data_IF_515848097468
#
_entry.id   IF_515848097468
#
_cell.length_a   1.000
_cell.length_b   1.000
_cell.length_c   1.000
_cell.angle_alpha   90.00
_cell.angle_beta   90.00
_cell.angle_gamma   90.00
#
_symmetry.space_group_name_H-M   'P 1'
#
loop_
_entity.id
_entity.type
_entity.pdbx_description
1 polymer ?
#
# COMPACT_ATOMS: atom_id res chain seq x y z
N UNK A 1 27.54 4.95 13.02
CA UNK A 1 26.94 7.16 12.65
C UNK A 1 25.75 6.95 12.55
N UNK A 2 24.92 6.76 13.59
CA UNK A 2 23.35 7.27 13.37
C UNK A 2 23.43 8.52 12.28
N UNK A 3 22.95 8.08 11.25
CA UNK A 3 22.59 9.41 10.22
C UNK A 3 21.77 9.82 10.70
N UNK A 4 21.78 11.53 11.28
CA UNK A 4 20.24 12.31 11.38
C UNK A 4 19.46 12.42 10.40
N UNK A 5 18.74 11.78 9.89
CA UNK A 5 17.61 12.07 8.92
C UNK A 5 16.53 13.15 9.62
N UNK A 6 16.79 14.24 8.59
CA UNK A 6 15.58 15.32 9.35
C UNK A 6 14.24 15.10 9.38
N UNK A 7 13.61 15.60 9.96
CA UNK A 7 12.18 15.29 10.32
C UNK A 7 11.13 15.21 9.03
N UNK A 8 12.06 16.20 8.03
CA UNK A 8 11.74 16.10 6.44
C UNK A 8 11.62 15.12 5.25
N UNK A 9 13.15 14.63 5.53
CA UNK A 9 13.35 13.30 4.97
C UNK A 9 12.57 11.77 5.11
N UNK A 10 12.59 11.79 6.66
CA UNK A 10 11.38 10.94 6.82
C UNK A 10 9.86 10.87 6.48
N UNK A 11 9.41 12.49 6.60
CA UNK A 11 8.06 12.88 5.84
C UNK A 11 7.94 12.14 4.51
N UNK A 12 9.46 12.53 3.76
CA UNK A 12 9.50 12.13 2.32
C UNK A 12 9.65 10.68 2.11
N UNK A 13 10.01 10.31 2.92
CA UNK A 13 10.49 8.68 2.83
C UNK A 13 9.23 8.00 3.17
N UNK A 14 7.89 8.21 3.85
CA UNK A 14 7.07 7.94 4.21
C UNK A 14 5.84 7.76 3.43
N UNK A 15 6.18 9.45 2.26
CA UNK A 15 5.50 9.24 1.35
C UNK A 15 5.30 8.56 -0.04
N UNK A 16 6.78 8.58 -0.21
CA UNK A 16 7.20 7.98 -1.37
C UNK A 16 6.92 6.24 -0.92
N UNK A 17 7.67 6.11 0.20
CA UNK A 17 7.33 4.45 0.41
C UNK A 17 5.22 4.11 0.32
N UNK A 18 4.04 5.57 0.60
CA UNK A 18 2.80 5.22 0.28
C UNK A 18 2.70 5.05 -1.20
N UNK A 19 3.30 6.13 -1.78
CA UNK A 19 2.88 6.00 -3.78
C UNK A 19 3.18 4.19 -4.04
N UNK A 20 4.44 4.42 -3.78
CA UNK A 20 4.70 2.89 -4.14
C UNK A 20 3.86 1.45 -3.57
N UNK A 21 2.88 1.86 -2.91
CA UNK A 21 2.28 0.57 -2.54
C UNK A 21 0.98 1.12 -2.73
N UNK A 22 0.93 2.47 -2.93
CA UNK A 22 -0.41 2.99 -3.49
C UNK A 22 -0.41 2.08 -4.86
N UNK A 23 0.27 2.43 -5.66
CA UNK A 23 0.43 1.97 -7.19
C UNK A 23 0.41 0.28 -7.28
N UNK A 24 1.11 -0.34 -6.43
CA UNK A 24 1.00 -1.74 -6.23
C UNK A 24 -0.63 -2.28 -6.05
N UNK A 25 -1.18 -1.63 -5.26
CA UNK A 25 -2.46 -2.03 -4.51
C UNK A 25 -3.02 -2.17 -5.84
N UNK A 26 -3.26 -0.54 -6.31
CA UNK A 26 -3.98 -0.39 -8.29
C UNK A 26 -3.68 -1.15 -9.01
N UNK A 27 -2.48 -2.16 -9.45
CA UNK A 27 -2.26 -3.10 -10.05
C UNK A 27 -3.06 -4.15 -9.69
N UNK A 28 -2.82 -4.67 -8.36
CA UNK A 28 -3.68 -5.65 -8.00
C UNK A 28 -4.76 -5.37 -8.28
N UNK A 29 -5.48 -4.40 -7.73
CA UNK A 29 -6.88 -4.27 -8.00
C UNK A 29 -7.53 -4.75 -9.75
N UNK A 30 -6.47 -4.41 -10.75
CA UNK A 30 -6.86 -4.34 -11.93
C UNK A 30 -6.56 -5.53 -12.10
N UNK A 31 -5.41 -6.33 -11.98
CA UNK A 31 -5.43 -7.79 -12.16
C UNK A 31 -6.42 -9.12 -11.86
N UNK A 32 -6.64 -8.67 -10.75
CA UNK A 32 -7.87 -9.48 -9.90
C UNK A 32 -9.29 -9.01 -11.04
N UNK A 33 -9.74 -7.81 -10.96
CA UNK A 33 -10.79 -7.76 -11.60
C UNK A 33 -10.98 -8.53 -12.94
N UNK A 34 -9.38 -7.97 -13.86
CA UNK A 34 -9.27 -8.77 -14.84
C UNK A 34 -9.21 -10.47 -15.07
N UNK A 35 -9.06 -11.13 -13.76
CA UNK A 35 -8.73 -12.49 -13.67
C UNK A 35 -10.16 -12.85 -13.20
N UNK A 36 -11.05 -12.11 -12.52
CA UNK A 36 -12.51 -12.65 -12.02
C UNK A 36 -13.45 -12.36 -13.66
N UNK A 37 -13.38 -11.28 -14.54
CA UNK A 37 -13.96 -11.08 -15.75
C UNK A 37 -13.29 -12.44 -16.87
N UNK A 38 -12.45 -12.40 -16.57
CA UNK A 38 -11.49 -13.88 -17.50
C UNK A 38 -12.45 -15.02 -17.04
N UNK A 39 -13.03 -15.65 -15.20
CA UNK A 39 -13.00 -16.62 -15.18
C UNK A 39 -14.55 -16.75 -14.97
N UNK A 40 -15.53 -15.64 -15.38
CA UNK A 40 -16.66 -15.27 -16.06
C UNK A 40 -17.15 -15.72 -17.20
N UNK A 41 -16.18 -15.10 -18.01
CA UNK A 41 -16.30 -15.41 -19.63
C UNK A 41 -16.31 -16.19 -20.13
N UNK A 42 -14.98 -17.00 -19.72
CA UNK A 42 -14.05 -17.90 -20.73
C UNK A 42 -13.90 -19.45 -19.69
N UNK A 43 -14.19 -21.05 -20.12
CA UNK A 43 -14.26 -21.71 -19.09
C UNK A 43 -12.44 -21.24 -19.50
N UNK A 44 -12.01 -22.03 -18.24
CA UNK A 44 -10.87 -22.46 -17.32
C UNK A 44 -10.77 -24.09 -17.33
N UNK A 45 -9.78 -24.49 -17.40
CA UNK A 45 -9.10 -26.27 -17.30
C UNK A 45 -8.96 -26.46 -15.74
N UNK A 46 -8.22 -25.46 -15.04
CA UNK A 46 -8.21 -25.46 -13.69
C UNK A 46 -8.32 -24.36 -12.44
N UNK A 47 -9.82 -24.71 -12.51
CA UNK A 47 -10.60 -23.80 -11.94
C UNK A 47 -10.38 -23.00 -10.06
N UNK A 48 -9.75 -24.54 -9.96
CA UNK A 48 -9.03 -24.14 -8.17
C UNK A 48 -7.76 -23.45 -8.02
N UNK A 49 -7.38 -23.45 -9.06
CA UNK A 49 -5.54 -22.98 -8.94
C UNK A 49 -6.16 -21.22 -9.34
N UNK A 50 -7.01 -20.83 -10.23
CA UNK A 50 -7.23 -19.77 -10.66
C UNK A 50 -8.08 -19.21 -9.74
N UNK A 51 -8.96 -19.74 -8.42
CA UNK A 51 -9.59 -19.56 -7.52
C UNK A 51 -8.86 -18.67 -6.45
N UNK A 52 -7.58 -19.77 -5.83
CA UNK A 52 -6.69 -19.94 -5.07
C UNK A 52 -5.78 -18.39 -5.66
N UNK A 53 -5.57 -18.32 -6.78
CA UNK A 53 -4.84 -16.75 -6.95
C UNK A 53 -5.49 -15.58 -6.95
N UNK A 54 -6.95 -16.12 -7.14
CA UNK A 54 -7.91 -14.55 -6.54
C UNK A 54 -7.73 -14.16 -5.27
N UNK A 55 -7.81 -15.25 -4.49
CA UNK A 55 -7.74 -14.96 -2.84
C UNK A 55 -6.09 -14.52 -2.37
N UNK A 56 -5.33 -15.23 -3.01
CA UNK A 56 -4.04 -14.44 -2.62
C UNK A 56 -3.84 -12.97 -3.30
N UNK A 57 -4.39 -12.69 -3.97
CA UNK A 57 -4.74 -11.07 -4.53
C UNK A 57 -5.88 -10.18 -3.58
N UNK A 58 -6.93 -10.80 -3.60
CA UNK A 58 -7.37 -9.99 -2.46
C UNK A 58 -6.54 -10.09 -0.87
N UNK A 59 -6.16 -10.98 -0.56
CA UNK A 59 -5.38 -11.08 0.69
C UNK A 59 -4.16 -10.13 0.79
N UNK A 60 -3.42 -9.83 -0.84
CA UNK A 60 -1.76 -9.11 -0.44
C UNK A 60 -2.62 -7.54 -0.90
N UNK A 61 -4.16 -7.28 -1.42
CA UNK A 61 -4.88 -5.79 -1.42
C UNK A 61 -5.39 -5.15 0.39
N UNK A 62 -5.63 -6.27 0.58
CA UNK A 62 -5.45 -6.19 2.41
C UNK A 62 -4.35 -6.00 2.92
N UNK A 63 -3.48 -6.22 3.20
CA UNK A 63 -2.26 -6.34 3.93
C UNK A 63 -1.76 -4.36 3.15
N UNK A 64 -1.85 -4.33 1.89
CA UNK A 64 -1.28 -3.24 1.33
C UNK A 64 -2.35 -2.19 1.78
N UNK A 65 -3.84 -2.33 2.32
CA UNK A 65 -4.60 -1.47 2.46
C UNK A 65 -4.27 -0.87 4.33
N UNK A 66 -3.87 -2.37 4.48
CA UNK A 66 -3.39 -2.19 6.33
C UNK A 66 -1.67 -1.50 6.29
N UNK A 67 -1.01 -1.66 5.50
CA UNK A 67 0.51 -0.94 5.23
C UNK A 67 -0.05 0.15 5.07
N UNK A 68 -0.50 0.57 4.24
CA UNK A 68 -1.59 2.13 3.59
C UNK A 68 -1.66 2.94 4.78
N UNK A 69 -2.71 2.35 5.47
CA UNK A 69 -2.84 3.38 6.82
C UNK A 69 -2.17 3.31 7.97
N UNK A 70 -1.32 2.55 8.35
CA UNK A 70 -0.46 2.29 9.70
C UNK A 70 0.67 3.87 8.68
N UNK A 71 1.13 3.85 7.23
CA UNK A 71 1.93 4.82 6.50
C UNK A 71 1.27 6.28 6.93
N UNK A 72 -0.38 6.50 6.78
CA UNK A 72 -0.31 7.19 7.11
C UNK A 72 -1.18 8.14 8.25
N UNK A 73 -0.94 6.86 9.62
CA UNK A 73 -0.80 7.45 10.77
C UNK A 73 0.66 7.72 11.41
N UNK A 74 1.71 6.73 10.56
CA UNK A 74 2.99 7.62 10.69
C UNK A 74 3.35 9.15 10.40
N UNK A 75 2.50 9.12 9.10
CA UNK A 75 3.26 10.36 8.81
C UNK A 75 2.37 11.79 9.16
N UNK A 76 0.95 11.29 10.05
CA UNK A 76 0.26 12.15 10.45
C UNK A 76 0.96 12.87 11.94
N UNK A 77 1.57 11.90 12.67
CA UNK A 77 2.99 11.59 13.88
C UNK A 77 3.90 12.62 13.40
N UNK A 78 4.43 12.19 12.73
CA UNK A 78 5.29 13.21 12.25
C UNK A 78 5.44 14.73 12.21
N UNK A 79 3.48 14.75 11.30
CA UNK A 79 3.92 16.58 10.56
C UNK A 79 2.98 16.86 12.54
N UNK A 80 2.64 16.03 13.63
CA UNK A 80 2.16 16.61 14.28
C UNK A 80 3.70 17.34 15.25
N UNK A 81 4.75 16.56 15.11
CA UNK A 81 5.56 16.96 15.78
C UNK A 81 6.45 18.29 15.00
N UNK A 82 6.89 17.89 13.63
CA UNK A 82 7.21 19.12 13.07
C UNK A 82 6.65 20.36 13.36
N UNK A 83 5.08 20.31 13.45
CA UNK A 83 4.32 21.71 13.84
C UNK A 83 4.56 22.33 15.44
N UNK A 84 4.84 21.18 15.93
CA UNK A 84 5.28 21.28 17.32
C UNK A 84 6.77 22.31 18.09
N UNK A 85 7.54 22.12 16.73
CA UNK A 85 8.76 22.19 16.84
C UNK A 85 8.85 23.55 15.74
N UNK A 86 8.03 23.92 15.05
CA UNK A 86 7.74 25.30 14.61
C UNK A 86 7.08 26.24 15.22
N UNK A 87 6.29 25.86 16.00
CA UNK A 87 5.28 26.47 17.15
C UNK A 87 6.08 27.17 18.68
N UNK A 88 7.34 26.22 18.92
CA UNK A 88 8.32 26.70 20.51
C UNK A 88 9.64 27.60 19.85
N UNK A 89 9.65 27.70 18.66
CA UNK A 89 10.73 28.23 17.78
C UNK A 89 10.03 29.79 17.55
#
# INVERSE_FOLDING_TARGET
MARYISLQDKLDEIEEQGKRLSRRKEYLERERDFLVDMLLTRPVKDMEAQRRLLREYEEEIDRLGQSLEYLRNEYAKYKKIQNRQMCNN
#
